data_IF_462447474001
#
_entry.id   IF_462447474001
#
_cell.length_a   1.000
_cell.length_b   1.000
_cell.length_c   1.000
_cell.angle_alpha   90.00
_cell.angle_beta   90.00
_cell.angle_gamma   90.00
#
_symmetry.space_group_name_H-M   'P 1'
#
loop_
_entity.id
_entity.type
_entity.pdbx_description
1 polymer ?
#
# COMPACT_ATOMS: atom_id res chain seq x y z
N UNK A 1 -9.30 -0.91 -7.25
CA UNK A 1 -8.61 -2.50 -6.89
C UNK A 1 -9.12 -3.21 -5.83
N UNK A 2 -8.90 -4.45 -5.70
CA UNK A 2 -9.61 -5.31 -5.01
C UNK A 2 -7.88 -6.01 -3.94
N UNK A 3 -7.93 -6.18 -2.08
CA UNK A 3 -6.87 -6.61 -2.10
C UNK A 3 -7.20 -8.00 -2.09
N UNK A 4 -6.23 -8.75 -2.37
CA UNK A 4 -6.14 -10.63 -2.15
C UNK A 4 -6.03 -10.71 -0.92
N UNK A 5 -6.47 -10.05 -0.07
CA UNK A 5 -6.48 -10.87 1.22
C UNK A 5 -7.78 -12.10 1.19
N UNK A 6 -7.34 -12.79 2.10
CA UNK A 6 -8.63 -13.67 2.84
C UNK A 6 -9.10 -12.89 3.69
N UNK A 7 -9.97 -13.59 4.24
CA UNK A 7 -11.36 -13.02 5.11
C UNK A 7 -10.93 -12.25 5.90
N UNK A 8 -9.70 -11.87 6.13
CA UNK A 8 -9.85 -10.71 7.46
C UNK A 8 -8.42 -9.58 6.84
N UNK A 9 -7.84 -9.44 5.88
CA UNK A 9 -7.10 -8.68 5.43
C UNK A 9 -5.25 -8.97 5.55
N UNK A 10 -4.61 -8.23 5.67
CA UNK A 10 -3.30 -8.26 6.29
C UNK A 10 -3.10 -7.28 8.05
N UNK A 11 -2.66 -7.60 8.73
CA UNK A 11 -2.52 -6.87 9.85
C UNK A 11 -1.22 -5.85 10.12
N UNK A 12 -0.25 -6.11 8.49
CA UNK A 12 0.91 -5.15 8.89
C UNK A 12 1.81 -6.20 9.50
N UNK A 13 1.55 -7.47 9.88
CA UNK A 13 3.37 -8.12 10.20
C UNK A 13 4.32 -8.45 9.45
N UNK A 14 5.29 -8.52 9.62
CA UNK A 14 6.36 -8.58 8.82
C UNK A 14 6.50 -9.92 8.24
N UNK A 15 6.05 -11.26 8.52
CA UNK A 15 5.66 -12.54 7.63
C UNK A 15 4.69 -12.10 6.32
N UNK A 16 3.49 -10.99 6.55
CA UNK A 16 2.69 -11.19 5.82
C UNK A 16 3.44 -10.20 4.68
N UNK A 17 4.31 -9.48 5.14
CA UNK A 17 4.36 -8.25 3.81
C UNK A 17 6.15 -9.13 3.26
N UNK A 18 6.50 -10.35 4.22
CA UNK A 18 7.26 -11.26 3.33
C UNK A 18 6.11 -12.13 2.57
N UNK A 19 5.41 -12.61 2.82
CA UNK A 19 4.81 -13.60 1.57
C UNK A 19 4.29 -12.70 0.61
N UNK A 20 3.98 -11.46 0.72
CA UNK A 20 3.84 -10.57 -0.73
C UNK A 20 4.50 -10.04 -1.64
N UNK A 21 6.16 -10.08 -0.34
CA UNK A 21 7.19 -9.88 -1.63
C UNK A 21 7.39 -10.88 -2.97
N UNK A 22 6.95 -12.07 -2.07
CA UNK A 22 7.42 -13.42 -2.54
C UNK A 22 6.30 -13.60 -3.74
N UNK A 23 5.15 -13.50 -3.36
CA UNK A 23 4.12 -14.26 -4.47
C UNK A 23 3.92 -12.93 -5.45
N UNK A 24 3.67 -11.83 -5.11
CA UNK A 24 3.54 -10.36 -6.13
C UNK A 24 4.74 -9.46 -6.41
N UNK A 25 6.09 -9.56 -5.48
CA UNK A 25 6.76 -8.83 -5.73
C UNK A 25 6.44 -6.88 -5.26
N UNK A 26 5.83 -7.34 -4.40
CA UNK A 26 5.18 -6.03 -3.50
C UNK A 26 5.63 -5.79 -1.97
N UNK A 27 5.95 -4.68 -2.25
CA UNK A 27 7.26 -4.16 -0.86
C UNK A 27 6.17 -3.73 -0.05
N UNK A 28 6.43 -3.66 1.31
CA UNK A 28 6.13 -3.47 2.36
C UNK A 28 5.39 -1.69 2.02
N UNK A 29 6.86 -1.04 1.77
CA UNK A 29 6.74 0.43 1.23
C UNK A 29 5.92 1.11 0.62
N UNK A 30 5.76 -0.07 -0.57
CA UNK A 30 4.82 -0.05 -1.50
C UNK A 30 2.96 0.00 -0.84
N UNK A 31 2.93 -0.96 0.15
CA UNK A 31 2.16 -1.15 0.53
C UNK A 31 1.33 -0.58 1.80
N UNK A 32 1.93 0.16 2.21
CA UNK A 32 2.11 1.51 3.46
C UNK A 32 1.85 2.63 2.34
N UNK A 33 2.41 2.87 1.02
CA UNK A 33 2.40 3.81 0.26
C UNK A 33 0.33 3.87 -0.12
N UNK A 34 0.21 2.84 -0.66
CA UNK A 34 -1.25 2.13 -0.93
C UNK A 34 -2.14 2.33 0.13
N UNK A 35 -1.95 2.28 1.52
CA UNK A 35 -2.75 2.66 2.69
C UNK A 35 -2.72 4.51 2.52
N UNK A 36 -2.07 5.32 2.25
CA UNK A 36 -1.46 6.31 2.15
C UNK A 36 -2.51 6.99 1.20
N UNK A 37 -2.03 6.71 -0.10
CA UNK A 37 -3.02 6.84 -1.46
C UNK A 37 -4.88 7.07 -0.90
N UNK A 38 -5.06 5.70 -0.25
CA UNK A 38 -6.37 5.26 0.35
C UNK A 38 -7.15 6.38 1.00
N UNK A 39 -6.37 6.34 2.07
CA UNK A 39 -6.37 7.25 3.20
C UNK A 39 -6.70 8.90 2.86
N UNK A 40 -5.39 9.33 1.74
CA UNK A 40 -5.37 10.77 1.53
C UNK A 40 -7.09 11.18 0.49
N UNK A 41 -7.37 10.24 -0.37
CA UNK A 41 -8.27 10.07 -1.13
C UNK A 41 -9.71 9.41 -0.56
N UNK A 42 -9.91 9.26 0.33
CA UNK A 42 -11.32 8.84 1.27
C UNK A 42 -11.77 9.92 1.49
N UNK A 43 -10.64 10.96 2.11
CA UNK A 43 -11.04 12.13 2.81
C UNK A 43 -10.92 11.98 4.25
N UNK A 44 -10.51 10.93 4.59
CA UNK A 44 -10.22 10.56 6.01
C UNK A 44 -8.77 11.05 6.35
N UNK A 45 -7.90 12.27 6.18
CA UNK A 45 -7.04 12.92 6.41
C UNK A 45 -7.08 13.18 7.44
N UNK A 46 -7.75 12.93 8.20
CA UNK A 46 -7.63 13.36 10.15
C UNK A 46 -7.15 12.15 10.37
N UNK A 47 -7.14 11.04 9.45
CA UNK A 47 -5.91 9.42 9.92
C UNK A 47 -5.11 9.48 9.42
N UNK A 48 -4.90 10.28 8.56
CA UNK A 48 -3.11 10.24 7.94
C UNK A 48 -2.59 11.30 9.01
N UNK A 49 -1.99 10.50 9.92
CA UNK A 49 -1.23 10.78 11.25
C UNK A 49 0.57 10.97 10.70
N UNK A 50 0.58 10.33 9.37
CA UNK A 50 1.94 9.45 9.60
C UNK A 50 2.90 8.85 10.22
N UNK A 51 2.21 8.04 11.16
CA UNK A 51 2.53 7.24 12.48
C UNK A 51 4.08 6.72 12.08
N UNK A 52 3.43 5.98 10.81
CA UNK A 52 5.06 5.06 10.33
C UNK A 52 6.18 6.06 9.36
N UNK A 53 5.74 7.36 9.54
CA UNK A 53 7.05 8.63 9.01
C UNK A 53 7.95 8.81 10.24
N UNK A 54 9.29 8.47 10.04
CA UNK A 54 10.26 9.41 11.28
C UNK A 54 10.30 10.17 11.28
N UNK A 55 9.86 12.00 10.20
CA UNK A 55 10.02 12.42 10.24
C UNK A 55 9.39 13.81 9.27
N UNK A 56 8.92 15.13 9.43
CA UNK A 56 8.47 15.99 8.53
C UNK A 56 9.25 16.42 7.28
N UNK A 57 10.13 15.43 6.93
CA UNK A 57 11.00 15.54 5.16
C UNK A 57 10.02 13.89 4.78
N UNK A 58 10.04 13.55 4.98
CA UNK A 58 9.52 12.13 4.80
C UNK A 58 7.70 12.49 4.60
N UNK A 59 7.49 13.14 5.76
CA UNK A 59 5.78 13.31 5.17
C UNK A 59 5.28 14.24 4.08
N UNK A 60 6.94 15.21 3.75
CA UNK A 60 6.70 16.50 2.72
C UNK A 60 6.75 15.42 1.39
N UNK A 61 7.96 14.65 1.50
CA UNK A 61 7.86 13.85 -0.09
C UNK A 61 6.45 12.59 -0.20
N UNK A 62 5.63 12.42 0.95
CA UNK A 62 4.72 11.33 0.81
C UNK A 62 3.65 11.98 -0.31
N UNK A 63 3.43 13.34 0.94
CA UNK A 63 2.70 14.26 0.39
C UNK A 63 2.62 15.18 -1.23
N UNK A 64 3.59 15.12 -1.77
CA UNK A 64 4.48 15.56 -2.96
C UNK A 64 3.65 14.46 -3.96
N UNK A 65 3.72 13.15 -3.81
CA UNK A 65 3.01 12.12 -4.38
C UNK A 65 1.91 12.23 -4.31
N UNK A 66 1.65 12.12 -3.09
CA UNK A 66 -0.19 12.18 -2.87
C UNK A 66 -0.93 13.23 -3.88
N UNK A 67 0.17 14.32 -3.84
CA UNK A 67 -0.64 15.34 -4.54
C UNK A 67 -0.32 15.56 -6.13
N UNK A 68 0.49 14.64 -6.89
CA UNK A 68 0.72 13.99 -7.79
C UNK A 68 -0.12 12.97 -8.75
N UNK A 69 -1.64 14.15 -9.14
CA UNK A 69 -2.28 12.45 -9.65
C UNK A 69 -1.92 11.47 -11.13
N UNK A 70 -0.73 12.36 -11.75
CA UNK A 70 -0.24 11.20 -12.66
C UNK A 70 0.82 9.95 -12.20
N UNK A 71 1.62 10.66 -10.94
CA UNK A 71 2.36 9.65 -10.20
C UNK A 71 1.71 8.15 -9.18
N UNK A 72 0.51 9.04 -9.05
CA UNK A 72 -0.36 8.14 -8.44
C UNK A 72 -1.40 7.02 -8.96
N UNK A 73 -1.72 7.63 -10.35
CA UNK A 73 -2.15 7.07 -10.87
C UNK A 73 -0.79 5.53 -11.84
N UNK A 74 -0.14 6.14 -11.75
CA UNK A 74 1.34 5.22 -12.39
C UNK A 74 1.80 4.07 -11.30
N UNK A 75 1.72 4.56 -10.22
CA UNK A 75 2.13 4.00 -8.92
C UNK A 75 0.65 2.91 -9.04
N UNK A 76 -0.99 3.00 -9.14
CA UNK A 76 -1.66 2.06 -8.78
C UNK A 76 -2.00 1.32 -9.67
N UNK A 77 -1.47 1.63 -11.04
CA UNK A 77 -1.36 0.99 -12.35
C UNK A 77 -0.54 -0.31 -12.59
N UNK A 78 0.74 0.12 -12.08
CA UNK A 78 1.64 -0.98 -11.51
C UNK A 78 1.94 -1.64 -10.48
N UNK A 79 0.89 -1.55 -9.03
CA UNK A 79 0.55 -2.29 -8.31
C UNK A 79 -0.32 -3.23 -8.77
N UNK A 80 -1.41 -3.09 -9.81
CA UNK A 80 -2.31 -3.67 -10.24
C UNK A 80 -2.45 -4.73 -11.18
N UNK A 81 -0.88 -4.58 -12.07
CA UNK A 81 -0.56 -5.29 -12.60
C UNK A 81 0.14 -6.31 -11.74
N UNK A 82 1.10 -5.85 -10.49
CA UNK A 82 1.50 -7.10 -10.09
C UNK A 82 0.73 -7.87 -9.17
N UNK A 83 -0.78 -7.50 -8.52
CA UNK A 83 -1.95 -7.82 -8.41
C UNK A 83 -2.39 -8.63 -9.39
N UNK A 84 -2.49 -8.72 -9.97
CA UNK A 84 -3.54 -9.27 -11.17
C UNK A 84 -2.22 -10.58 -11.85
N UNK A 85 -0.95 -10.47 -11.43
CA UNK A 85 0.42 -11.62 -12.04
C UNK A 85 0.53 -12.58 -11.59
N UNK A 86 -0.31 -12.65 -10.46
CA UNK A 86 -0.36 -13.95 -9.31
C UNK A 86 -1.82 -14.39 -9.11
N UNK A 87 -2.53 -15.35 -8.57
CA UNK A 87 -3.58 -15.90 -7.97
C UNK A 87 -3.56 -16.97 -6.32
N UNK A 88 -2.07 -16.37 -5.44
CA UNK A 88 -1.78 -16.99 -5.12
C UNK A 88 -2.77 -16.21 -3.81
N UNK A 89 -3.31 -17.19 -2.89
CA UNK A 89 -3.93 -16.39 -1.89
C UNK A 89 -2.95 -16.92 -0.22
N UNK A 90 -3.22 -15.45 0.52
CA UNK A 90 -2.62 -15.31 1.52
C UNK A 90 -2.98 -16.32 2.84
N UNK A 91 -2.33 -17.31 3.20
CA UNK A 91 -3.01 -18.70 3.93
C UNK A 91 -2.76 -18.80 5.55
N UNK A 92 -4.20 -17.66 6.06
CA UNK A 92 -3.97 -17.70 7.49
C UNK A 92 -4.98 -19.09 7.88
N UNK A 93 -4.13 -19.73 8.95
CA UNK A 93 -4.57 -20.89 9.56
C UNK A 93 -5.52 -20.75 11.01
#
# INVERSE_FOLDING_TARGET
MERVWGEEGFGGDPHEYAWLEQNYGITEAEDVRWIDVLTYHSGEVEMFDGHHLEGEEEREEVLAFLEDPEAVIAFLETLLKRYQSNTATYPRA
#
